data_IF_963787794475
#
_entry.id   IF_963787794475
#
_cell.length_a   1.000
_cell.length_b   1.000
_cell.length_c   1.000
_cell.angle_alpha   90.00
_cell.angle_beta   90.00
_cell.angle_gamma   90.00
#
_symmetry.space_group_name_H-M   'P 1'
#
loop_
_entity.id
_entity.type
_entity.pdbx_description
1 polymer ?
#
# COMPACT_ATOMS: atom_id res chain seq x y z
N UNK A 1 -4.91 -20.53 9.90
CA UNK A 1 -3.89 -20.00 10.60
C UNK A 1 -2.81 -20.80 11.02
N UNK A 2 -1.92 -20.69 10.99
CA UNK A 2 -0.62 -21.49 11.75
C UNK A 2 -0.66 -21.66 12.75
N UNK A 3 -0.57 -22.37 13.33
CA UNK A 3 -0.52 -22.79 15.20
C UNK A 3 1.19 -22.15 15.18
N UNK A 4 1.47 -21.25 15.89
CA UNK A 4 2.82 -21.21 16.34
C UNK A 4 3.67 -22.34 16.04
N UNK A 5 4.69 -23.00 15.87
CA UNK A 5 5.83 -24.01 16.14
C UNK A 5 7.00 -23.84 17.48
N UNK A 6 6.79 -21.66 17.23
CA UNK A 6 7.90 -21.58 18.51
C UNK A 6 7.57 -20.71 19.59
N UNK A 7 8.26 -20.42 20.36
CA UNK A 7 7.59 -19.55 21.30
C UNK A 7 7.00 -18.18 20.79
N UNK A 8 6.58 -17.95 20.10
CA UNK A 8 7.16 -16.46 18.83
C UNK A 8 5.22 -16.56 18.21
N UNK A 9 4.15 -15.27 18.52
CA UNK A 9 3.12 -14.95 17.91
C UNK A 9 2.97 -14.03 18.15
N UNK A 10 2.38 -12.92 17.13
CA UNK A 10 1.63 -11.64 17.03
C UNK A 10 0.89 -11.48 15.76
N UNK A 11 0.90 -10.24 15.33
CA UNK A 11 0.11 -9.69 14.21
C UNK A 11 1.16 -9.76 13.17
N UNK A 12 0.22 -9.07 12.19
CA UNK A 12 1.07 -9.59 10.71
C UNK A 12 0.06 -8.45 9.82
N UNK A 13 0.95 -7.35 9.53
CA UNK A 13 0.74 -6.42 8.21
C UNK A 13 0.44 -7.03 6.47
N UNK A 14 0.30 -8.25 6.35
CA UNK A 14 0.24 -9.14 5.15
C UNK A 14 -1.09 -8.61 4.73
N UNK A 15 -1.16 -7.71 3.91
CA UNK A 15 -2.46 -7.46 2.84
C UNK A 15 -2.22 -8.27 1.43
N UNK A 16 -3.32 -8.75 1.03
CA UNK A 16 -3.00 -9.39 0.08
C UNK A 16 -3.06 -8.22 -1.86
N UNK A 17 -1.98 -8.39 -2.16
CA UNK A 17 -2.05 -7.46 -3.31
C UNK A 17 -2.94 -8.19 -4.24
N UNK A 18 -3.59 -8.83 -4.24
CA UNK A 18 -4.94 -8.94 -5.16
C UNK A 18 -6.18 -8.15 -4.69
N UNK A 19 -6.13 -8.42 -3.54
CA UNK A 19 -7.56 -7.51 -2.82
C UNK A 19 -6.85 -6.24 -3.24
N UNK A 20 -5.77 -5.46 -3.09
CA UNK A 20 -5.26 -3.75 -3.10
C UNK A 20 -5.97 -3.43 -4.93
N UNK A 21 -5.49 -5.00 -5.76
CA UNK A 21 -5.37 -4.66 -6.94
C UNK A 21 -6.69 -4.16 -7.48
N UNK A 22 -7.82 -5.29 -6.75
CA UNK A 22 -9.47 -5.59 -6.66
C UNK A 22 -10.38 -3.75 -6.00
N UNK A 23 -9.33 -3.18 -4.88
CA UNK A 23 -10.07 -2.13 -4.92
C UNK A 23 -9.60 -0.95 -5.82
N UNK A 24 -8.20 -0.99 -6.56
CA UNK A 24 -7.77 0.06 -7.06
C UNK A 24 -8.58 -0.16 -8.29
N UNK A 25 -9.19 -1.01 -9.31
CA UNK A 25 -9.29 -1.36 -10.16
C UNK A 25 -11.14 -0.80 -9.96
N UNK A 26 -11.72 -0.81 -8.81
CA UNK A 26 -13.13 -0.35 -8.46
C UNK A 26 -13.04 1.33 -8.47
N UNK A 27 -11.74 1.75 -7.79
CA UNK A 27 -11.88 3.17 -8.39
C UNK A 27 -11.06 4.11 -9.45
N UNK A 28 -10.44 3.10 -10.31
CA UNK A 28 -10.02 3.42 -11.44
C UNK A 28 -10.21 2.34 -12.60
N UNK A 29 -11.48 2.21 -12.68
CA UNK A 29 -11.98 0.78 -13.98
C UNK A 29 -11.19 0.75 -15.47
N UNK A 30 -10.15 1.93 -15.65
CA UNK A 30 -10.13 2.13 -16.88
C UNK A 30 -8.20 2.67 -17.49
N UNK A 31 -7.86 1.81 -16.06
CA UNK A 31 -6.40 1.43 -15.95
C UNK A 31 -5.81 0.63 -16.67
N UNK A 32 -4.63 0.53 -17.17
CA UNK A 32 -3.88 -0.60 -18.03
C UNK A 32 -2.48 -1.06 -17.63
N UNK A 33 -1.82 0.37 -17.08
CA UNK A 33 -0.25 0.26 -17.14
C UNK A 33 -0.59 0.81 -15.58
N UNK A 34 0.21 -0.27 -14.92
CA UNK A 34 0.31 0.08 -12.93
C UNK A 34 2.02 0.46 -13.04
N UNK A 35 2.44 1.55 -12.86
CA UNK A 35 3.80 1.35 -12.32
C UNK A 35 3.99 1.87 -11.03
N UNK A 36 5.03 0.66 -10.17
CA UNK A 36 5.75 0.75 -9.15
C UNK A 36 7.48 0.96 -9.15
N UNK A 37 7.56 1.56 -8.04
CA UNK A 37 8.83 1.68 -7.44
C UNK A 37 8.99 0.70 -6.47
N UNK A 38 10.44 0.26 -6.45
CA UNK A 38 10.80 -0.14 -5.50
C UNK A 38 12.37 -0.28 -4.86
N UNK A 39 12.90 -0.40 -3.61
CA UNK A 39 13.96 -0.74 -3.16
C UNK A 39 14.59 -2.15 -3.72
N UNK A 40 15.90 -2.09 -4.55
CA UNK A 40 16.40 -2.78 -4.88
C UNK A 40 17.58 -4.26 -3.82
N UNK A 41 17.60 -3.12 -2.64
CA UNK A 41 18.14 -3.87 -1.35
C UNK A 41 17.14 -4.38 -0.29
N UNK A 42 15.50 -4.27 -0.55
CA UNK A 42 14.55 -4.96 0.45
C UNK A 42 14.36 -5.71 -0.33
N UNK A 43 14.01 -7.26 0.54
CA UNK A 43 13.51 -8.89 0.01
C UNK A 43 12.30 -8.84 -0.28
N UNK A 44 11.57 -7.96 1.21
CA UNK A 44 9.69 -7.90 0.66
C UNK A 44 9.64 -6.77 -0.18
N UNK A 45 10.27 -6.01 -0.38
CA UNK A 45 9.55 -5.40 -1.93
C UNK A 45 9.50 -6.26 -3.12
N UNK A 46 11.08 -7.11 -3.61
CA UNK A 46 10.74 -8.22 -4.28
C UNK A 46 9.76 -9.03 -4.29
N UNK A 47 9.42 -9.75 -3.63
CA UNK A 47 8.16 -10.20 -2.90
C UNK A 47 7.08 -9.87 -3.40
N UNK A 48 6.78 -8.25 -3.22
CA UNK A 48 5.86 -7.61 -3.45
C UNK A 48 5.38 -7.46 -5.08
N UNK A 49 6.53 -7.39 -5.38
CA UNK A 49 6.67 -7.07 -7.17
C UNK A 49 6.16 -8.11 -7.60
N UNK A 50 6.83 -9.50 -7.68
CA UNK A 50 6.30 -10.69 -7.92
C UNK A 50 4.52 -10.88 -7.53
N UNK A 51 4.16 -10.98 -7.09
CA UNK A 51 2.68 -10.94 -5.90
C UNK A 51 2.24 -9.76 -7.16
N UNK A 52 2.61 -8.87 -7.08
CA UNK A 52 2.37 -7.43 -8.07
C UNK A 52 2.10 -8.14 -9.83
N UNK A 53 2.70 -8.46 -10.28
CA UNK A 53 2.91 -9.03 -11.68
C UNK A 53 1.57 -9.97 -11.69
N UNK A 54 1.88 -11.31 -11.05
CA UNK A 54 0.89 -12.52 -11.21
C UNK A 54 -0.37 -12.29 -10.83
N UNK A 55 -1.00 -11.10 -9.89
CA UNK A 55 -1.89 -10.41 -9.59
C UNK A 55 -2.68 -9.45 -11.00
N UNK A 56 -1.51 -8.69 -11.62
CA UNK A 56 -1.94 -8.10 -12.24
C UNK A 56 -1.99 -8.87 -14.05
N UNK A 57 -1.31 -9.62 -13.85
CA UNK A 57 -1.96 -10.29 -15.24
C UNK A 57 -3.39 -11.06 -14.93
N UNK A 58 -3.82 -11.64 -14.20
CA UNK A 58 -5.11 -12.28 -13.59
C UNK A 58 -6.02 -11.20 -14.16
N UNK A 59 -6.13 -9.49 -14.35
CA UNK A 59 -6.93 -8.50 -14.51
C UNK A 59 -6.14 -8.17 -15.63
N UNK A 60 -5.27 -8.88 -16.34
CA UNK A 60 -5.16 -7.86 -18.00
C UNK A 60 -4.45 -6.90 -17.75
N UNK A 61 -3.61 -6.54 -16.99
CA UNK A 61 -3.45 -4.75 -16.87
C UNK A 61 -1.49 -5.54 -16.59
N UNK A 62 -0.95 -4.30 -17.03
CA UNK A 62 0.60 -4.43 -17.26
C UNK A 62 1.36 -3.67 -15.95
N UNK A 63 2.08 -4.03 -15.41
CA UNK A 63 3.25 -3.51 -14.55
C UNK A 63 4.65 -2.89 -15.13
N UNK A 64 4.55 -1.53 -15.20
CA UNK A 64 5.89 -0.96 -14.88
C UNK A 64 6.55 -0.62 -14.09
N UNK A 65 7.59 -1.37 -13.81
CA UNK A 65 8.73 -1.32 -12.64
C UNK A 65 9.75 -0.60 -12.73
N UNK A 66 10.18 0.00 -11.52
CA UNK A 66 11.86 0.78 -11.56
C UNK A 66 12.54 0.50 -9.87
N UNK A 67 13.49 -0.24 -10.24
CA UNK A 67 14.16 -0.16 -8.82
C UNK A 67 15.10 0.99 -8.69
N UNK A 68 15.04 1.44 -7.30
CA UNK A 68 16.32 2.32 -6.70
C UNK A 68 16.84 1.44 -5.89
N UNK A 69 17.77 2.53 -5.60
CA UNK A 69 18.96 1.80 -4.45
C UNK A 69 18.93 2.98 -3.30
N UNK A 70 18.51 3.83 -3.36
CA UNK A 70 18.54 4.99 -2.27
C UNK A 70 17.34 6.22 -2.81
N UNK A 71 17.24 6.85 -1.68
CA UNK A 71 16.16 7.72 -1.95
C UNK A 71 16.60 9.10 -3.12
N UNK A 72 17.89 8.95 -3.30
CA UNK A 72 18.32 10.18 -4.43
C UNK A 72 17.90 9.99 -5.55
N UNK A 73 17.78 8.42 -5.89
CA UNK A 73 17.81 8.06 -7.24
C UNK A 73 15.61 8.50 -7.28
N UNK A 74 15.16 8.37 -6.75
CA UNK A 74 13.41 8.36 -6.64
C UNK A 74 13.27 9.68 -7.65
N UNK A 75 13.64 10.95 -7.97
CA UNK A 75 13.50 11.92 -7.92
C UNK A 75 13.41 11.45 -9.95
N UNK A 76 14.54 10.95 -10.13
CA UNK A 76 14.92 10.54 -11.92
C UNK A 76 14.32 9.06 -12.24
N UNK A 77 14.06 7.94 -11.31
CA UNK A 77 13.43 7.18 -11.65
C UNK A 77 11.73 7.41 -11.80
N UNK A 78 11.07 8.28 -11.02
CA UNK A 78 9.66 8.62 -11.14
C UNK A 78 9.27 8.82 -12.40
N UNK A 79 10.45 9.69 -12.78
CA UNK A 79 10.10 10.71 -14.23
C UNK A 79 10.74 9.52 -15.27
N UNK A 80 10.96 8.57 -15.16
CA UNK A 80 10.99 7.41 -16.38
C UNK A 80 9.99 6.59 -16.49
N UNK A 81 9.25 6.45 -15.50
CA UNK A 81 7.70 5.79 -15.68
C UNK A 81 6.79 6.50 -15.85
N UNK A 82 6.57 7.55 -15.40
CA UNK A 82 5.52 8.41 -15.64
C UNK A 82 4.55 8.68 -16.78
N UNK A 83 5.35 8.59 -18.24
CA UNK A 83 4.66 8.87 -19.51
C UNK A 83 4.39 7.30 -20.06
N UNK A 84 4.55 6.16 -19.16
CA UNK A 84 4.15 5.04 -19.44
C UNK A 84 2.62 3.88 -18.53
N UNK A 85 2.79 5.36 -17.37
CA UNK A 85 1.67 4.68 -16.40
C UNK A 85 0.13 5.22 -16.55
N UNK A 86 -0.66 4.66 -16.17
CA UNK A 86 -1.64 4.84 -15.95
C UNK A 86 -1.91 5.83 -14.41
N UNK A 87 -1.65 5.02 -13.44
CA UNK A 87 -1.39 4.55 -11.94
C UNK A 87 -0.54 4.49 -11.39
N UNK A 88 0.11 4.99 -10.56
CA UNK A 88 0.97 4.91 -9.61
C UNK A 88 0.90 3.65 -8.17
N UNK A 89 1.19 2.46 -8.36
CA UNK A 89 1.16 1.52 -6.84
C UNK A 89 2.12 2.08 -6.36
N UNK A 90 2.31 2.82 -4.67
CA UNK A 90 3.35 2.55 -3.00
C UNK A 90 3.03 1.26 -2.65
N UNK A 91 4.13 -0.05 -2.95
CA UNK A 91 4.00 -0.97 -2.06
C UNK A 91 4.73 -0.92 -1.00
N UNK A 92 4.57 -1.36 0.17
CA UNK A 92 5.24 -1.59 1.55
C UNK A 92 6.91 -1.80 1.70
N UNK A 93 7.70 -0.36 0.98
CA UNK A 93 8.54 -0.54 1.05
C UNK A 93 9.04 1.17 1.74
N UNK A 94 10.28 0.80 2.82
CA UNK A 94 10.51 1.89 3.34
C UNK A 94 11.18 3.14 2.58
N UNK A 95 12.17 2.73 1.49
CA UNK A 95 12.74 3.87 1.02
C UNK A 95 12.16 4.47 0.05
N UNK A 96 10.83 4.29 -0.64
CA UNK A 96 9.74 4.61 -1.09
C UNK A 96 8.57 5.37 -0.61
N UNK A 97 8.47 4.62 0.53
CA UNK A 97 7.97 5.35 1.84
C UNK A 97 8.23 6.46 2.34
N UNK A 98 9.50 6.79 2.36
CA UNK A 98 9.96 7.64 2.79
C UNK A 98 10.45 8.57 1.59
N UNK A 99 9.98 8.63 0.75
CA UNK A 99 10.04 9.15 -0.66
C UNK A 99 8.84 10.11 -0.82
N UNK A 100 7.52 9.78 -0.57
CA UNK A 100 6.30 9.58 -0.55
C UNK A 100 5.68 11.11 -1.25
N UNK A 101 6.15 12.01 -0.42
CA UNK A 101 6.68 13.41 -0.35
C UNK A 101 6.65 13.84 -2.49
N UNK A 102 7.88 13.48 -2.32
CA UNK A 102 8.54 13.81 -4.04
C UNK A 102 7.88 12.97 -5.15
N UNK A 103 7.42 11.45 -4.39
CA UNK A 103 7.01 11.12 -5.34
C UNK A 103 5.31 11.61 -6.11
N UNK A 104 4.72 11.67 -4.71
CA UNK A 104 3.14 12.61 -4.82
C UNK A 104 3.19 13.87 -5.69
N UNK A 105 4.24 14.89 -5.33
CA UNK A 105 4.17 15.93 -5.90
C UNK A 105 4.82 15.94 -7.59
N UNK A 106 5.41 15.14 -7.71
CA UNK A 106 5.54 14.45 -9.16
C UNK A 106 4.47 13.82 -9.62
N UNK A 107 3.86 13.03 -9.82
CA UNK A 107 2.88 12.56 -9.78
C UNK A 107 1.05 13.38 -10.33
N UNK A 108 1.27 14.50 -9.16
CA UNK A 108 0.35 15.40 -9.47
C UNK A 108 0.39 16.27 -10.21
N UNK A 109 1.75 16.89 -10.52
CA UNK A 109 2.20 17.60 -11.72
C UNK A 109 2.02 16.91 -13.22
N UNK A 110 2.10 15.84 -13.24
CA UNK A 110 1.81 14.76 -14.09
C UNK A 110 0.45 13.95 -14.50
N UNK A 111 -0.22 14.56 -13.26
CA UNK A 111 -2.01 14.08 -13.54
C UNK A 111 -2.33 12.85 -13.57
N UNK A 112 -1.04 12.12 -13.07
CA UNK A 112 -1.42 10.65 -12.78
C UNK A 112 -1.85 10.54 -11.49
N UNK A 113 -2.94 9.68 -11.18
CA UNK A 113 -3.16 9.06 -9.70
C UNK A 113 -2.63 8.04 -9.20
N UNK A 114 -2.86 8.13 -7.98
CA UNK A 114 -1.71 7.09 -7.25
C UNK A 114 -2.41 6.00 -6.12
N UNK A 115 -1.79 4.96 -5.60
CA UNK A 115 -2.15 4.03 -5.00
C UNK A 115 -1.62 3.78 -4.11
N UNK A 116 -1.86 3.60 -2.60
CA UNK A 116 -0.60 2.96 -1.61
C UNK A 116 -1.40 2.00 -0.54
N UNK A 117 -0.20 0.91 -0.31
CA UNK A 117 -1.13 -0.42 0.39
C UNK A 117 -1.21 0.05 1.72
N UNK A 118 -0.62 1.40 2.30
CA UNK A 118 -0.54 1.87 3.24
C UNK A 118 -1.18 3.24 3.65
N UNK A 119 -1.51 3.48 4.96
CA UNK A 119 -2.06 4.83 5.32
C UNK A 119 -0.49 6.13 5.28
N UNK A 120 0.73 5.88 5.31
CA UNK A 120 1.38 7.08 5.36
C UNK A 120 1.95 7.39 4.59
N UNK A 121 1.87 7.40 3.09
CA UNK A 121 2.25 7.46 2.26
C UNK A 121 1.37 8.80 2.05
N UNK A 122 -0.38 8.31 2.01
CA UNK A 122 -1.66 9.15 1.97
C UNK A 122 -1.27 10.84 2.72
N UNK A 123 -0.41 10.65 3.30
CA UNK A 123 -0.56 11.75 4.60
C UNK A 123 0.62 12.31 4.38
N UNK A 124 1.38 11.74 3.49
CA UNK A 124 2.67 12.69 2.49
C UNK A 124 2.19 12.99 1.34
N UNK A 125 0.77 12.88 0.74
CA UNK A 125 0.44 13.42 -0.47
C UNK A 125 0.29 12.41 -1.76
N UNK A 126 0.32 11.22 -1.74
CA UNK A 126 0.04 9.95 -2.31
C UNK A 126 -2.01 9.91 -2.39
N UNK A 127 -2.70 9.54 -3.58
CA UNK A 127 -3.72 10.06 -3.30
C UNK A 127 -5.04 9.08 -2.51
N UNK A 128 -4.57 7.89 -2.65
CA UNK A 128 -5.43 7.18 -1.93
C UNK A 128 -4.72 5.90 -1.36
N UNK A 129 -5.35 5.26 -0.29
CA UNK A 129 -4.66 4.01 0.22
C UNK A 129 -5.70 3.19 0.05
N UNK A 130 -5.86 1.89 0.32
CA UNK A 130 -6.86 0.78 0.70
C UNK A 130 -5.66 0.11 0.77
N UNK A 131 -5.64 -0.29 3.01
CA UNK A 131 -4.87 -1.08 3.39
C UNK A 131 -4.86 -1.41 4.88
N UNK A 132 -3.75 -1.69 5.78
CA UNK A 132 -3.75 -2.19 7.04
C UNK A 132 -4.28 -0.81 7.69
N UNK A 133 -4.95 -1.01 8.77
CA UNK A 133 -5.10 0.22 10.18
C UNK A 133 -4.15 -0.49 11.08
N UNK A 134 -2.95 0.16 11.22
CA UNK A 134 -1.81 -0.62 12.23
C UNK A 134 -2.22 0.32 13.26
N UNK A 135 -3.22 1.15 13.60
CA UNK A 135 -3.63 1.06 15.17
C UNK A 135 -4.70 -0.03 15.32
N UNK A 136 -5.67 -0.60 14.22
CA UNK A 136 -6.19 -1.62 14.95
C UNK A 136 -5.28 -2.43 15.03
N UNK A 137 -4.33 -3.01 14.03
CA UNK A 137 -3.62 -4.15 14.55
C UNK A 137 -2.36 -3.76 15.90
N UNK A 138 -2.17 -2.75 16.27
CA UNK A 138 -1.50 -2.55 17.90
C UNK A 138 -2.85 -3.12 18.33
N UNK A 139 -3.79 -2.96 18.59
CA UNK A 139 -5.00 -2.79 19.86
C UNK A 139 -4.80 -4.76 19.60
N UNK A 140 -5.16 -5.25 18.54
CA UNK A 140 -5.13 -6.60 18.73
C UNK A 140 -3.75 -7.14 18.79
N UNK A 141 -2.24 -6.90 19.03
CA UNK A 141 -0.76 -7.60 19.33
C UNK A 141 -1.30 -7.33 20.66
N UNK A 142 -1.93 -5.90 21.30
CA UNK A 142 -2.24 -5.81 23.07
C UNK A 142 -2.64 -6.50 23.36
N UNK A 143 -4.21 -6.89 22.58
CA UNK A 143 -4.83 -8.00 23.35
C UNK A 143 -4.11 -9.40 23.38
N UNK A 144 -3.57 -9.37 22.46
CA UNK A 144 -2.70 -10.89 22.60
C UNK A 144 -1.90 -10.85 23.71
N UNK A 145 -0.63 -9.55 23.89
CA UNK A 145 0.12 -9.89 24.58
C UNK A 145 -0.70 -9.78 26.37
N UNK A 146 -1.70 -9.37 26.30
CA UNK A 146 -2.66 -9.57 27.46
C UNK A 146 -2.96 -10.73 27.52
N UNK A 147 -3.54 -11.60 26.88
CA UNK A 147 -3.91 -12.96 26.98
C UNK A 147 -2.50 -14.02 27.18
N UNK A 148 -1.53 -13.77 27.05
CA UNK A 148 -0.05 -14.58 27.09
C UNK A 148 0.27 -14.08 28.69
N UNK A 149 0.04 -12.81 29.06
CA UNK A 149 0.32 -12.37 30.50
C UNK A 149 0.10 -12.63 31.71
N UNK A 150 -1.78 -12.83 30.84
CA UNK A 150 -2.56 -13.60 31.81
C UNK A 150 -1.98 -15.15 32.07
N UNK A 151 -1.17 -15.85 31.34
CA UNK A 151 -1.10 -17.01 31.74
C UNK A 151 -1.72 -17.86 30.47
N UNK A 152 -2.03 -17.81 29.41
CA UNK A 152 -2.17 -18.03 28.30
C UNK A 152 -0.87 -18.73 27.41
N UNK A 153 -0.85 -19.99 26.94
CA UNK A 153 0.08 -20.49 26.21
C UNK A 153 0.40 -19.78 25.05
N UNK A 154 1.64 -19.37 24.46
CA UNK A 154 1.69 -18.50 23.17
C UNK A 154 1.42 -19.60 22.57
N UNK A 155 1.66 -20.65 22.51
CA UNK A 155 1.27 -21.55 21.05
C UNK A 155 -0.15 -21.80 20.85
N UNK A 156 -0.79 -21.57 22.09
CA UNK A 156 -2.44 -21.41 22.11
C UNK A 156 -3.09 -19.89 21.45
N UNK A 157 -2.32 -18.87 20.96
CA UNK A 157 -2.20 -17.17 20.61
C UNK A 157 -2.17 -17.49 18.87
N UNK A 158 -2.59 -17.88 18.02
CA UNK A 158 -2.33 -17.92 16.58
C UNK A 158 -2.07 -16.65 16.59
N UNK A 159 -1.09 -16.73 15.19
CA UNK A 159 -1.03 -15.64 14.48
C UNK A 159 -2.23 -14.92 13.70
N UNK A 160 -2.65 -13.06 14.05
CA UNK A 160 -3.33 -12.91 13.47
C UNK A 160 -3.20 -12.10 12.08
N UNK A 161 -3.59 -12.54 11.11
CA UNK A 161 -3.84 -11.30 9.94
C UNK A 161 -5.27 -10.26 10.31
N UNK A 162 -4.56 -8.96 9.60
CA UNK A 162 -5.67 -8.18 9.78
C UNK A 162 -6.27 -8.79 8.29
N UNK A 163 -7.59 -8.61 8.59
CA UNK A 163 -9.00 -8.61 7.27
C UNK A 163 -9.63 -7.13 7.54
N UNK A 164 -9.36 -6.30 8.37
CA UNK A 164 -9.80 -4.94 8.09
C UNK A 164 -8.86 -4.04 7.39
N UNK A 165 -9.53 -3.25 6.37
CA UNK A 165 -9.42 -2.59 5.44
C UNK A 165 -9.14 -0.98 5.92
N UNK A 166 -8.53 -0.09 6.09
CA UNK A 166 -9.12 1.30 6.00
C UNK A 166 -8.86 2.19 4.61
N UNK A 167 -10.20 2.20 4.22
CA UNK A 167 -9.28 3.29 3.08
C UNK A 167 -9.41 5.19 3.43
N UNK A 168 -8.19 5.67 2.92
CA UNK A 168 -7.56 6.74 2.89
C UNK A 168 -7.36 7.63 1.80
N UNK A 169 -8.07 9.10 2.11
CA UNK A 169 -7.89 9.84 0.54
C UNK A 169 -7.32 10.96 1.34
N UNK A 170 -6.20 11.78 0.59
CA UNK A 170 -6.07 13.39 0.41
C UNK A 170 -6.27 13.81 -0.18
N UNK A 171 -6.82 14.56 0.68
CA UNK A 171 -8.10 15.94 -0.34
C UNK A 171 -7.14 17.07 -0.87
N UNK A 172 -6.23 17.55 -0.53
CA UNK A 172 -5.51 18.23 -1.74
C UNK A 172 -5.08 17.48 -3.00
N UNK A 173 -4.71 16.23 -2.83
CA UNK A 173 -4.36 15.54 -4.04
C UNK A 173 -5.72 15.38 -5.11
N UNK A 174 -6.50 14.74 -4.29
CA UNK A 174 -7.88 14.66 -4.79
C UNK A 174 -8.57 15.84 -5.39
N UNK A 175 -8.51 17.19 -4.96
CA UNK A 175 -8.50 18.25 -5.31
C UNK A 175 -7.43 18.78 -7.00
N UNK A 176 -6.27 18.49 -6.50
CA UNK A 176 -5.63 18.70 -7.76
C UNK A 176 -5.41 17.98 -9.06
N UNK A 177 -6.22 16.35 -8.43
CA UNK A 177 -6.50 15.58 -9.80
C UNK A 177 -7.62 16.06 -10.81
N UNK A 178 -8.80 16.84 -9.84
CA UNK A 178 -9.93 17.42 -10.16
C UNK A 178 -11.32 16.05 -9.63
N UNK A 179 -10.65 15.05 -8.53
CA UNK A 179 -11.19 13.99 -8.47
C UNK A 179 -12.13 14.16 -7.07
N UNK A 180 -11.68 15.13 -6.48
CA UNK A 180 -12.87 15.29 -5.38
C UNK A 180 -14.25 15.00 -5.19
N UNK A 181 -15.01 15.03 -6.27
CA UNK A 181 -16.13 14.30 -5.86
C UNK A 181 -16.55 12.85 -6.86
N UNK A 182 -14.93 12.28 -6.78
CA UNK A 182 -15.08 11.40 -7.44
C UNK A 182 -16.14 10.08 -6.71
N UNK A 183 -17.17 9.71 -6.77
CA UNK A 183 -17.96 8.46 -5.67
C UNK A 183 -17.06 7.42 -5.52
N UNK A 184 -16.42 7.01 -6.62
CA UNK A 184 -15.82 5.53 -6.15
C UNK A 184 -14.77 5.55 -5.30
N UNK A 185 -14.02 6.61 -5.14
CA UNK A 185 -13.05 7.33 -4.45
C UNK A 185 -13.13 8.11 -3.26
N UNK A 186 -14.45 8.54 -2.77
CA UNK A 186 -14.59 9.26 -2.01
C UNK A 186 -15.93 8.00 -0.89
N UNK A 187 -16.36 7.23 -1.42
CA UNK A 187 -17.22 6.17 -0.57
C UNK A 187 -16.12 5.13 0.79
N UNK A 188 -16.87 6.21 1.68
CA UNK A 188 -16.41 5.13 2.33
C UNK A 188 -14.84 5.71 3.45
N UNK A 189 -14.79 6.74 2.73
CA UNK A 189 -12.69 6.88 3.10
C UNK A 189 -13.15 7.38 3.89
N UNK A 190 -11.80 8.01 4.95
CA UNK A 190 -11.18 8.13 5.82
C UNK A 190 -10.59 9.57 5.04
N UNK A 191 -10.99 10.79 5.28
CA UNK A 191 -10.17 11.75 4.54
C UNK A 191 -9.29 12.85 5.11
N UNK A 192 -8.32 12.55 4.86
CA UNK A 192 -6.91 13.68 5.18
C UNK A 192 -6.52 15.01 4.40
N UNK A 193 -5.41 15.46 5.01
CA UNK A 193 -5.36 17.18 4.36
C UNK A 193 -3.71 17.22 4.07
#
# INVERSE_FOLDING_TARGET
MEEPEANITGVSDYFSIQAQLEEMIKIFPNIKNIGVMFSTNEANSKFQIEELKKAADGFGLNVVEVGVNNINDVSTAIKTIEPKIDIFMSITDNTVSSASTIIAESLKAAKIPSFASEEGPVENGILVSAGVDYVDLGKKAAGMASDILGGKAVKDVPVLFSSDTSKVVNKKTAEALGLEDDKNLMDNAKVVE
#
